data_IF_229002100881
#
_entry.id   IF_229002100881
#
_cell.length_a   1.000
_cell.length_b   1.000
_cell.length_c   1.000
_cell.angle_alpha   90.00
_cell.angle_beta   90.00
_cell.angle_gamma   90.00
#
_symmetry.space_group_name_H-M   'P 1'
#
loop_
_entity.id
_entity.type
_entity.pdbx_description
1 polymer ?
#
# COMPACT_ATOMS: atom_id res chain seq x y z
N UNK A 1 -8.34 -19.77 23.19
CA UNK A 1 -7.39 -18.30 23.21
C UNK A 1 -7.18 -18.00 21.99
N UNK A 2 -7.91 -16.88 21.59
CA UNK A 2 -7.80 -16.13 20.04
C UNK A 2 -6.68 -15.62 19.87
N UNK A 3 -6.27 -15.45 20.10
CA UNK A 3 -4.23 -14.49 19.88
C UNK A 3 -4.42 -14.29 18.43
N UNK A 4 -4.39 -12.88 18.62
CA UNK A 4 -4.03 -11.91 17.21
C UNK A 4 -2.63 -12.53 16.42
N UNK A 5 -2.53 -12.39 15.52
CA UNK A 5 -0.85 -12.51 14.88
C UNK A 5 -0.09 -11.46 15.32
N UNK A 6 1.00 -11.23 15.81
CA UNK A 6 1.69 -9.89 15.93
C UNK A 6 2.78 -9.97 14.89
N UNK A 7 3.50 -9.04 14.93
CA UNK A 7 4.45 -8.36 13.26
C UNK A 7 5.41 -7.78 14.21
N UNK A 8 6.94 -8.11 13.98
CA UNK A 8 7.40 -6.96 14.90
C UNK A 8 8.79 -7.05 14.26
N UNK A 9 9.33 -5.81 13.54
CA UNK A 9 10.41 -5.05 12.45
C UNK A 9 11.52 -5.44 13.04
N UNK A 10 12.60 -6.39 13.01
CA UNK A 10 13.92 -5.78 13.59
C UNK A 10 14.79 -5.80 11.89
N UNK A 11 15.45 -4.83 12.25
CA UNK A 11 16.33 -4.25 11.25
C UNK A 11 15.92 -4.91 9.58
N UNK A 12 16.23 -5.88 8.86
CA UNK A 12 16.04 -6.30 8.10
C UNK A 12 15.58 -7.65 7.39
N UNK A 13 14.56 -8.17 8.85
CA UNK A 13 13.59 -9.15 9.38
C UNK A 13 12.43 -8.92 9.97
N UNK A 14 11.75 -9.55 9.93
CA UNK A 14 10.01 -9.63 10.78
C UNK A 14 10.16 -10.68 10.98
N UNK A 15 9.76 -10.65 12.54
CA UNK A 15 9.51 -11.52 13.88
C UNK A 15 8.08 -11.86 13.90
N UNK A 16 7.42 -12.86 13.89
CA UNK A 16 5.57 -13.13 13.44
C UNK A 16 5.77 -14.26 14.04
N UNK A 17 4.68 -14.02 15.19
CA UNK A 17 3.82 -15.32 15.64
C UNK A 17 2.38 -14.95 15.57
N UNK A 18 1.59 -16.01 15.52
CA UNK A 18 0.35 -16.17 15.28
C UNK A 18 -0.31 -17.69 16.03
N UNK A 19 -1.63 -17.62 15.72
CA UNK A 19 -2.46 -18.88 16.71
C UNK A 19 -1.89 -20.41 16.04
N UNK A 20 -1.61 -21.05 16.60
CA UNK A 20 -0.98 -22.50 16.42
C UNK A 20 0.12 -22.46 15.58
N UNK A 21 0.83 -21.58 15.92
CA UNK A 21 2.11 -21.77 14.98
C UNK A 21 3.08 -20.72 15.86
N UNK A 22 4.69 -21.72 15.48
CA UNK A 22 5.65 -21.46 16.34
C UNK A 22 6.06 -19.83 15.57
N UNK A 23 6.87 -19.41 16.40
CA UNK A 23 7.37 -18.07 16.06
C UNK A 23 8.64 -18.01 14.80
N UNK A 24 8.06 -17.39 14.24
CA UNK A 24 9.00 -17.59 12.81
C UNK A 24 9.59 -16.29 12.44
N UNK A 25 10.85 -16.21 11.69
CA UNK A 25 11.30 -14.91 11.39
C UNK A 25 11.62 -15.07 10.09
N UNK A 26 11.10 -14.05 9.27
CA UNK A 26 11.32 -13.23 7.84
C UNK A 26 12.13 -12.66 7.02
N UNK A 27 13.34 -12.98 6.39
CA UNK A 27 14.62 -12.11 5.79
C UNK A 27 13.45 -10.92 4.76
N UNK A 28 13.66 -9.61 5.30
CA UNK A 28 12.83 -8.60 3.52
C UNK A 28 13.56 -8.39 2.54
N UNK A 29 12.77 -8.45 1.80
CA UNK A 29 13.54 -8.31 0.38
C UNK A 29 13.03 -6.89 -0.05
N UNK A 30 13.85 -6.39 -0.47
CA UNK A 30 13.89 -5.15 -1.72
C UNK A 30 13.15 -4.78 -2.62
N UNK A 31 12.02 -4.39 -2.50
CA UNK A 31 11.31 -3.70 -3.28
C UNK A 31 12.56 -3.56 -4.87
N UNK A 32 12.36 -3.60 -6.19
CA UNK A 32 12.95 -3.50 -7.22
C UNK A 32 12.82 -1.65 -7.36
N UNK A 33 14.14 -1.29 -7.99
CA UNK A 33 13.76 0.47 -8.24
C UNK A 33 12.73 0.58 -9.54
N UNK A 34 13.42 -0.49 -10.11
CA UNK A 34 11.90 -0.13 -11.50
C UNK A 34 10.57 -0.34 -10.96
N UNK A 35 10.63 -1.41 -9.91
CA UNK A 35 8.89 -1.63 -9.27
C UNK A 35 8.62 0.20 -8.47
N UNK A 36 9.47 0.53 -7.56
CA UNK A 36 9.07 1.89 -7.30
C UNK A 36 9.05 2.91 -8.17
N UNK A 37 9.34 2.88 -9.22
CA UNK A 37 9.64 3.78 -10.28
C UNK A 37 8.52 3.63 -11.20
N UNK A 38 7.88 2.49 -11.23
CA UNK A 38 6.42 2.14 -12.26
C UNK A 38 5.50 2.26 -11.43
N UNK A 39 5.80 2.38 -10.28
CA UNK A 39 4.32 2.85 -9.30
C UNK A 39 4.31 3.84 -9.36
N UNK A 40 5.66 5.29 -9.03
CA UNK A 40 5.33 6.79 -8.88
C UNK A 40 5.21 6.97 -10.37
N UNK A 41 5.51 6.74 -11.54
CA UNK A 41 5.11 7.21 -13.14
C UNK A 41 3.54 6.74 -12.81
N UNK A 42 2.89 5.73 -12.60
CA UNK A 42 1.53 5.42 -12.61
C UNK A 42 0.61 6.56 -11.61
N UNK A 43 1.31 6.79 -10.42
CA UNK A 43 0.23 7.75 -9.70
C UNK A 43 0.61 9.13 -10.19
N UNK A 44 1.74 9.59 -10.67
CA UNK A 44 1.97 10.80 -11.57
C UNK A 44 0.83 10.80 -13.25
N UNK A 45 0.68 9.85 -13.61
CA UNK A 45 -0.19 9.73 -14.84
C UNK A 45 -1.54 10.31 -14.16
N UNK A 46 -1.97 9.76 -12.87
CA UNK A 46 -3.12 9.92 -12.46
C UNK A 46 -2.97 11.79 -12.52
N UNK A 47 -2.40 11.70 -11.40
CA UNK A 47 -1.89 13.42 -10.96
C UNK A 47 -2.70 14.27 -12.09
N UNK A 48 -1.74 14.26 -13.13
CA UNK A 48 -1.93 14.86 -14.56
C UNK A 48 -3.53 14.62 -15.03
N UNK A 49 -3.99 13.68 -15.02
CA UNK A 49 -5.38 12.98 -15.41
C UNK A 49 -6.32 14.60 -13.96
N UNK A 50 -6.20 14.45 -13.15
CA UNK A 50 -6.83 15.12 -12.01
C UNK A 50 -6.67 16.50 -12.79
N UNK A 51 -5.41 17.19 -12.73
CA UNK A 51 -5.56 18.50 -13.26
C UNK A 51 -6.28 18.80 -14.60
N UNK A 52 -5.75 17.89 -15.25
CA UNK A 52 -6.52 18.18 -17.03
C UNK A 52 -8.14 17.53 -16.38
N UNK A 53 -9.00 17.62 -15.58
CA UNK A 53 -10.29 16.78 -15.08
C UNK A 53 -10.15 15.80 -16.20
N UNK A 54 -10.10 15.13 -16.66
CA UNK A 54 -10.18 13.61 -17.43
C UNK A 54 -10.86 12.86 -16.42
N UNK A 55 -11.71 11.80 -17.26
CA UNK A 55 -12.12 11.16 -16.53
C UNK A 55 -11.48 10.12 -15.67
N UNK A 56 -10.86 9.09 -14.47
CA UNK A 56 -10.63 8.65 -13.70
C UNK A 56 -11.45 7.00 -13.69
N UNK A 57 -11.14 6.49 -14.58
CA UNK A 57 -12.09 5.03 -14.55
C UNK A 57 -11.00 4.01 -13.61
N UNK A 58 -9.69 3.87 -13.75
CA UNK A 58 -9.59 2.78 -12.92
C UNK A 58 -7.87 2.68 -12.85
N UNK A 59 -7.02 2.30 -11.93
CA UNK A 59 -5.60 2.46 -11.66
C UNK A 59 -5.18 0.76 -11.05
N UNK A 60 -5.05 -0.02 -12.17
CA UNK A 60 -4.43 -1.31 -11.63
C UNK A 60 -3.32 -1.15 -11.01
N UNK A 61 -2.18 -0.29 -11.37
CA UNK A 61 -0.82 -0.62 -10.10
C UNK A 61 -1.30 0.09 -8.84
N UNK A 62 -2.24 0.92 -8.74
CA UNK A 62 -2.97 1.29 -6.90
C UNK A 62 -3.35 0.46 -6.51
N UNK A 63 -4.42 -0.98 -7.42
CA UNK A 63 -5.26 -1.67 -6.61
C UNK A 63 -4.92 -2.72 -7.07
N UNK A 64 -3.67 -3.35 -6.43
CA UNK A 64 -3.16 -5.07 -6.69
C UNK A 64 -4.39 -6.09 -6.02
N UNK A 65 -4.40 -7.41 -6.73
CA UNK A 65 -5.12 -7.91 -6.01
C UNK A 65 -4.50 -8.57 -5.16
N UNK A 66 -4.73 -8.33 -3.65
CA UNK A 66 -4.40 -9.02 -2.40
C UNK A 66 -5.06 -10.52 -2.67
N UNK A 67 -3.86 -11.30 -2.06
CA UNK A 67 -3.95 -12.55 -1.63
C UNK A 67 -4.29 -13.28 -0.17
N UNK A 68 -5.10 -14.05 0.39
CA UNK A 68 -4.57 -14.16 1.95
C UNK A 68 -5.25 -15.68 2.08
N UNK A 69 -4.95 -16.36 2.75
CA UNK A 69 -5.85 -17.81 3.29
C UNK A 69 -6.21 -17.83 4.70
N UNK A 70 -7.29 -18.74 4.98
CA UNK A 70 -7.34 -19.07 5.90
C UNK A 70 -6.85 -19.82 6.74
N UNK A 71 -6.81 -19.53 8.17
CA UNK A 71 -6.18 -20.85 8.83
C UNK A 71 -6.79 -22.29 8.75
N UNK A 72 -5.97 -23.12 8.42
CA UNK A 72 -6.52 -24.62 8.48
C UNK A 72 -6.96 -25.11 7.24
N UNK A 73 -7.49 -24.63 5.91
CA UNK A 73 -7.78 -24.34 4.70
C UNK A 73 -7.16 -25.47 3.84
N UNK A 74 -5.65 -26.29 4.95
CA UNK A 74 -4.87 -26.51 3.68
C UNK A 74 -4.02 -25.81 2.48
N UNK A 75 -4.75 -24.72 2.62
CA UNK A 75 -4.12 -23.55 1.23
C UNK A 75 -4.90 -23.73 0.19
N UNK A 76 -6.22 -24.76 0.29
CA UNK A 76 -7.44 -25.53 -0.92
C UNK A 76 -7.96 -24.20 -1.35
N UNK A 77 -8.28 -23.06 -0.54
CA UNK A 77 -9.01 -21.96 -1.41
C UNK A 77 -8.41 -20.51 -0.66
N UNK A 78 -8.03 -20.09 -1.91
CA UNK A 78 -7.43 -18.30 -1.75
C UNK A 78 -8.47 -17.53 -1.95
N UNK A 79 -8.45 -16.81 -0.50
CA UNK A 79 -9.33 -15.41 -0.92
C UNK A 79 -8.46 -14.20 -1.76
N UNK A 80 -9.11 -13.56 -2.96
CA UNK A 80 -8.33 -12.44 -3.94
C UNK A 80 -8.95 -11.59 -3.69
N UNK A 81 -8.89 -9.98 -3.06
CA UNK A 81 -9.54 -9.37 -3.43
C UNK A 81 -8.36 -8.16 -3.38
N UNK A 82 -9.13 -7.28 -4.27
CA UNK A 82 -8.59 -5.73 -4.74
C UNK A 82 -8.16 -4.75 -3.95
N UNK A 83 -6.97 -4.52 -3.61
CA UNK A 83 -7.05 -3.27 -2.06
C UNK A 83 -5.69 -2.41 -2.94
N UNK A 84 -6.42 -1.14 -2.37
CA UNK A 84 -5.20 0.22 -2.40
C UNK A 84 -4.23 0.07 -1.65
N UNK A 85 -3.02 0.42 -2.30
CA UNK A 85 -1.75 -0.22 -1.77
C UNK A 85 -0.36 1.34 -2.33
N UNK A 86 -0.08 2.20 -0.82
CA UNK A 86 0.53 3.10 -1.39
C UNK A 86 2.00 2.53 -0.88
N UNK A 87 2.84 3.64 -1.76
CA UNK A 87 4.74 3.44 -1.22
C UNK A 87 4.74 3.92 0.08
N UNK A 88 5.26 3.98 1.22
CA UNK A 88 5.63 4.44 2.35
C UNK A 88 7.32 5.10 2.27
N UNK A 89 7.19 6.50 2.63
CA UNK A 89 8.31 6.76 2.92
C UNK A 89 9.09 6.17 4.51
N UNK A 90 10.76 6.42 4.02
CA UNK A 90 11.64 5.65 4.95
C UNK A 90 11.52 6.74 6.36
N UNK A 91 11.66 5.12 7.81
CA UNK A 91 11.25 5.60 8.99
C UNK A 91 11.85 6.72 8.95
N UNK A 92 13.08 7.29 8.93
CA UNK A 92 13.95 9.02 9.11
C UNK A 92 12.68 10.12 8.69
N UNK A 93 12.00 9.72 7.50
CA UNK A 93 11.46 10.84 6.96
C UNK A 93 9.67 10.47 7.23
N UNK A 94 9.54 9.77 7.46
CA UNK A 94 7.43 9.36 8.11
C UNK A 94 7.09 10.48 8.68
N UNK A 95 7.61 10.90 9.71
CA UNK A 95 7.26 12.27 10.39
C UNK A 95 7.22 13.15 9.65
N UNK A 96 8.04 14.49 9.41
CA UNK A 96 8.26 14.92 8.24
C UNK A 96 7.23 14.98 7.11
N UNK A 97 6.96 13.54 6.25
CA UNK A 97 5.71 13.59 5.05
C UNK A 97 4.57 13.36 5.81
N UNK A 98 4.56 13.23 7.56
CA UNK A 98 2.92 12.74 8.01
C UNK A 98 2.19 14.24 8.34
N UNK A 99 3.67 15.09 8.65
CA UNK A 99 3.32 16.63 9.33
C UNK A 99 2.84 17.43 8.02
N UNK A 100 3.64 17.14 6.78
CA UNK A 100 3.48 17.91 5.43
C UNK A 100 1.77 17.79 5.07
N UNK A 101 1.61 16.39 5.34
CA UNK A 101 0.45 15.88 4.90
C UNK A 101 -0.38 16.41 5.57
N UNK A 102 -0.66 16.53 7.13
CA UNK A 102 -1.70 16.59 8.01
C UNK A 102 -1.68 18.38 7.98
N UNK A 103 -0.80 19.11 7.90
CA UNK A 103 -0.60 20.26 7.82
C UNK A 103 -1.63 20.96 6.57
N UNK A 104 -1.30 20.36 5.22
CA UNK A 104 -2.06 20.58 3.87
C UNK A 104 -4.06 20.26 4.01
N UNK A 105 -3.72 19.10 4.64
CA UNK A 105 -5.45 18.55 4.76
C UNK A 105 -6.50 20.17 5.83
N UNK A 106 -5.19 20.77 7.16
CA UNK A 106 -5.74 21.56 8.05
C UNK A 106 -5.83 22.70 7.07
N UNK A 107 -4.93 23.47 6.24
CA UNK A 107 -4.88 24.53 5.02
C UNK A 107 -6.22 24.50 4.09
N UNK A 108 -6.32 23.29 3.77
CA UNK A 108 -7.14 22.98 2.82
C UNK A 108 -9.03 22.44 3.02
N UNK A 109 -9.20 22.51 4.31
CA UNK A 109 -10.60 21.67 5.19
C UNK A 109 -11.80 22.62 4.73
N UNK A 110 -11.64 24.27 4.56
CA UNK A 110 -12.57 25.11 4.40
C UNK A 110 -12.74 26.21 3.17
N UNK A 111 -11.64 24.95 2.11
CA UNK A 111 -11.53 25.90 0.82
C UNK A 111 -12.04 24.83 -0.31
N UNK A 112 -12.52 25.47 -1.24
CA UNK A 112 -13.25 24.30 -2.44
C UNK A 112 -12.12 23.58 -2.88
N UNK A 113 -12.38 22.67 -3.20
CA UNK A 113 -11.09 21.30 -3.90
C UNK A 113 -10.32 22.37 -5.04
N UNK A 114 -11.05 22.69 -6.06
CA UNK A 114 -10.34 22.97 -7.57
C UNK A 114 -9.55 23.89 -6.78
N UNK A 115 -9.78 25.12 -6.28
CA UNK A 115 -8.79 26.02 -5.51
C UNK A 115 -7.13 24.90 -4.86
N UNK A 116 -7.51 24.32 -3.96
CA UNK A 116 -6.89 23.07 -3.35
C UNK A 116 -5.84 22.08 -3.73
N UNK A 117 -5.97 21.43 -4.86
CA UNK A 117 -6.22 20.96 -5.61
C UNK A 117 -4.56 20.73 -5.79
N UNK A 118 -4.10 21.51 -7.30
CA UNK A 118 -2.87 21.84 -7.22
C UNK A 118 -1.64 21.94 -5.86
N UNK A 119 -2.07 22.20 -4.92
CA UNK A 119 -1.46 22.20 -3.35
C UNK A 119 -1.53 20.81 -3.12
N UNK A 120 -2.39 20.15 -3.00
CA UNK A 120 -2.38 18.65 -2.89
C UNK A 120 -1.92 17.97 -3.58
N UNK A 121 -1.93 18.08 -4.74
CA UNK A 121 -0.71 17.34 -5.66
C UNK A 121 0.83 17.10 -5.74
N UNK A 122 1.17 18.85 -4.69
CA UNK A 122 2.31 19.37 -5.36
C UNK A 122 2.95 18.82 -4.21
N UNK A 123 2.29 18.38 -2.78
CA UNK A 123 2.33 17.88 -1.59
C UNK A 123 3.07 16.46 -1.93
N UNK A 124 2.19 15.60 -2.63
CA UNK A 124 2.48 14.30 -2.89
C UNK A 124 3.65 13.86 -3.80
N UNK A 125 3.36 14.93 -4.42
CA UNK A 125 4.58 15.31 -5.68
C UNK A 125 5.83 15.36 -4.92
N UNK A 126 6.31 15.95 -3.90
CA UNK A 126 7.10 16.30 -3.31
C UNK A 126 7.61 15.22 -1.97
N UNK A 127 6.61 14.07 -1.59
CA UNK A 127 6.44 12.45 -0.90
C UNK A 127 7.15 11.55 -1.82
N UNK A 128 6.89 11.88 -3.43
CA UNK A 128 7.61 10.78 -4.12
C UNK A 128 8.28 11.33 -4.79
N UNK A 129 9.41 12.63 -4.88
CA UNK A 129 9.92 12.88 -5.76
C UNK A 129 11.29 12.09 -5.73
N UNK A 130 12.01 11.79 -4.91
CA UNK A 130 13.09 11.22 -4.44
C UNK A 130 13.13 9.57 -3.56
N UNK A 131 13.15 8.58 -4.40
CA UNK A 131 13.40 6.98 -4.90
C UNK A 131 14.33 6.89 -3.34
N UNK A 132 15.52 7.32 -3.04
CA UNK A 132 16.15 7.15 -1.72
C UNK A 132 15.07 7.62 -0.09
N UNK A 133 14.01 8.33 -0.43
CA UNK A 133 13.10 8.69 0.39
C UNK A 133 12.29 7.69 1.10
N UNK A 134 11.70 6.34 0.23
CA UNK A 134 10.67 5.31 0.19
C UNK A 134 11.79 4.20 1.18
N UNK A 135 10.66 3.95 1.82
CA UNK A 135 11.25 2.21 2.33
C UNK A 135 11.27 1.44 1.32
N UNK A 136 12.23 0.43 0.94
CA UNK A 136 12.22 -0.29 -0.35
C UNK A 136 11.69 -1.68 0.56
N UNK A 137 11.07 -1.96 1.20
CA UNK A 137 10.71 -3.10 2.41
C UNK A 137 9.57 -3.49 2.61
N UNK A 138 8.85 -2.29 1.82
CA UNK A 138 7.36 -2.25 2.77
C UNK A 138 6.80 -1.46 2.13
N UNK A 139 5.20 -1.86 1.98
CA UNK A 139 3.93 -1.50 2.01
C UNK A 139 3.09 -0.82 2.44
N UNK A 140 2.20 -0.06 2.09
CA UNK A 140 1.21 0.31 3.23
C UNK A 140 -0.78 0.54 2.68
N UNK A 141 -0.97 0.12 3.30
CA UNK A 141 -2.86 0.09 2.66
C UNK A 141 -3.57 0.31 4.06
N UNK A 142 -4.79 1.25 3.59
CA UNK A 142 -6.26 0.92 4.31
C UNK A 142 -6.84 0.24 4.66
N UNK A 143 -7.46 -0.74 6.00
CA UNK A 143 -8.21 -1.08 5.93
C UNK A 143 -9.59 -0.68 6.47
N UNK A 144 -10.33 -0.96 5.65
CA UNK A 144 -11.91 -0.32 5.39
C UNK A 144 -13.07 -0.88 5.53
N UNK A 145 -13.10 -1.95 5.36
CA UNK A 145 -14.34 -2.82 5.59
C UNK A 145 -14.47 -3.86 6.38
N UNK A 146 -13.44 -4.27 7.02
CA UNK A 146 -13.21 -5.66 8.20
C UNK A 146 -13.41 -6.50 7.08
N UNK A 147 -13.49 -7.17 6.10
CA UNK A 147 -14.33 -8.13 6.00
C UNK A 147 -13.23 -9.25 5.57
N UNK A 148 -13.47 -10.04 4.62
CA UNK A 148 -12.70 -11.53 5.15
C UNK A 148 -11.04 -11.59 4.54
N UNK A 149 -10.56 -10.69 4.09
CA UNK A 149 -9.40 -10.22 4.34
C UNK A 149 -8.65 -10.07 5.32
N UNK A 150 -9.18 -9.18 5.68
CA UNK A 150 -8.81 -8.69 7.39
C UNK A 150 -9.21 -10.07 8.28
N UNK A 151 -10.48 -10.98 8.20
CA UNK A 151 -10.27 -11.71 9.46
C UNK A 151 -8.98 -13.40 9.33
N UNK A 152 -8.99 -13.16 7.78
CA UNK A 152 -7.40 -13.92 7.52
C UNK A 152 -6.15 -13.52 8.17
N UNK A 153 -5.97 -11.87 7.80
CA UNK A 153 -4.80 -11.17 8.24
C UNK A 153 -4.79 -11.60 10.01
N UNK A 154 -5.76 -11.61 10.66
CA UNK A 154 -5.63 -11.63 11.94
C UNK A 154 -5.13 -12.87 12.64
N UNK A 155 -5.31 -13.57 11.54
CA UNK A 155 -5.20 -15.36 12.46
C UNK A 155 -3.73 -15.76 11.29
N UNK A 156 -3.42 -15.61 10.48
CA UNK A 156 -2.41 -15.75 9.49
C UNK A 156 -1.71 -14.52 8.46
N UNK A 157 -0.83 -14.02 9.05
CA UNK A 157 -0.35 -12.27 8.28
C UNK A 157 0.35 -12.68 6.97
N UNK A 158 0.57 -13.75 6.43
CA UNK A 158 1.01 -14.35 5.20
C UNK A 158 0.06 -13.94 4.17
N UNK A 159 0.23 -12.78 2.98
CA UNK A 159 0.03 -12.53 2.48
C UNK A 159 0.87 -12.21 0.99
N UNK A 160 -0.17 -12.13 -0.33
CA UNK A 160 0.81 -12.09 -1.49
C UNK A 160 -0.01 -10.49 -1.75
N UNK A 161 0.57 -9.99 -2.85
CA UNK A 161 -0.10 -8.94 -3.82
C UNK A 161 0.72 -9.25 -4.58
N UNK A 162 -0.43 -9.32 -5.99
CA UNK A 162 -0.64 -9.44 -7.39
C UNK A 162 -0.53 -8.15 -8.15
N UNK A 163 0.57 -7.08 -8.59
CA UNK A 163 0.50 -5.69 -9.47
C UNK A 163 0.60 -6.54 -10.85
N UNK A 164 -0.52 -5.40 -11.75
CA UNK A 164 -0.30 -5.57 -13.18
C UNK A 164 -0.71 -4.44 -13.99
N UNK A 165 -0.36 -4.12 -14.54
CA UNK A 165 -0.78 -3.22 -15.96
C UNK A 165 -1.58 -4.07 -17.11
N UNK A 166 -2.04 -2.76 -17.23
CA UNK A 166 -2.86 -3.24 -19.03
C UNK A 166 -1.53 -3.23 -20.16
N UNK A 167 -2.40 -4.14 -21.37
CA UNK A 167 -1.34 -3.49 -22.29
C UNK A 167 -1.21 -1.88 -22.97
N UNK A 168 0.18 -1.79 -23.30
CA UNK A 168 1.24 -3.25 -23.80
C UNK A 168 1.86 -3.40 -23.18
N UNK A 169 2.00 -2.53 -21.80
CA UNK A 169 3.20 -2.98 -21.18
C UNK A 169 2.91 -4.46 -20.01
N UNK A 170 2.08 -4.45 -20.03
CA UNK A 170 1.87 -5.89 -19.00
C UNK A 170 3.16 -6.03 -17.68
N UNK A 171 3.46 -4.77 -17.18
CA UNK A 171 4.20 -5.36 -16.21
C UNK A 171 3.41 -5.22 -15.07
N UNK A 172 3.98 -6.27 -14.59
CA UNK A 172 3.80 -6.97 -13.62
C UNK A 172 4.73 -8.02 -12.37
N UNK A 173 3.86 -8.28 -10.87
CA UNK A 173 5.11 -8.19 -9.47
C UNK A 173 3.85 -8.58 -8.98
N UNK A 174 4.58 -9.66 -8.54
CA UNK A 174 4.01 -10.63 -7.08
C UNK A 174 4.99 -10.67 -6.64
N UNK A 175 4.67 -9.95 -5.28
CA UNK A 175 5.17 -9.62 -4.23
C UNK A 175 4.61 -10.54 -2.95
N UNK A 176 4.88 -11.19 -1.88
CA UNK A 176 5.32 -12.04 -1.07
C UNK A 176 5.29 -11.22 0.25
N UNK A 177 4.26 -11.21 1.57
CA UNK A 177 4.45 -9.93 2.33
C UNK A 177 4.17 -10.98 3.86
N UNK A 178 4.79 -10.87 4.70
CA UNK A 178 3.99 -10.24 6.17
C UNK A 178 3.09 -9.14 6.03
N UNK A 179 1.76 -9.37 7.09
CA UNK A 179 1.10 -8.02 7.00
C UNK A 179 1.17 -7.99 8.84
N UNK A 180 1.55 -6.86 9.07
CA UNK A 180 1.28 -5.80 10.00
C UNK A 180 0.13 -5.14 10.31
N UNK A 181 -0.89 -5.29 11.18
CA UNK A 181 -2.12 -4.07 11.47
C UNK A 181 -1.68 -3.13 12.31
N UNK A 182 -1.71 -1.59 11.98
CA UNK A 182 -1.39 -1.12 13.07
C UNK A 182 -2.86 0.25 12.94
N UNK A 183 -2.61 1.07 13.77
CA UNK A 183 -3.91 2.23 13.84
C UNK A 183 -3.11 3.12 14.99
N UNK A 184 -4.36 3.95 15.44
CA UNK A 184 -4.39 5.17 16.66
C UNK A 184 -2.90 5.92 16.04
N UNK A 185 -1.73 6.03 17.40
CA UNK A 185 -0.68 7.06 16.89
C UNK A 185 0.63 6.40 16.01
N UNK A 186 -0.04 4.99 15.36
CA UNK A 186 1.23 5.01 14.57
C UNK A 186 1.34 5.72 13.00
N UNK A 187 2.79 6.56 12.87
CA UNK A 187 3.08 7.17 11.92
C UNK A 187 3.05 6.44 10.53
N UNK A 188 2.97 5.45 10.08
CA UNK A 188 2.82 4.62 9.10
C UNK A 188 0.72 4.49 9.20
N UNK A 189 0.24 4.26 9.99
CA UNK A 189 -1.32 4.41 9.71
C UNK A 189 -1.70 6.06 9.46
N UNK A 190 -1.20 6.81 10.48
CA UNK A 190 -1.39 8.57 9.99
C UNK A 190 -1.26 8.97 8.98
N UNK A 191 0.14 8.65 8.17
CA UNK A 191 0.38 8.42 6.76
C UNK A 191 -0.76 8.21 5.62
N UNK A 192 -0.94 6.93 6.08
CA UNK A 192 -1.67 6.50 5.37
C UNK A 192 -3.03 7.35 5.06
N UNK A 193 -3.74 7.62 6.10
CA UNK A 193 -4.88 8.54 6.14
C UNK A 193 -4.65 9.51 5.93
N UNK A 194 -4.20 10.58 6.14
CA UNK A 194 -3.76 11.79 5.49
C UNK A 194 -3.90 11.65 4.03
N UNK A 195 -2.90 10.74 3.72
CA UNK A 195 -2.54 10.86 1.98
C UNK A 195 -3.82 10.16 1.57
N UNK A 196 -4.73 9.42 1.95
CA UNK A 196 -6.07 8.77 1.52
C UNK A 196 -6.80 10.25 1.62
N UNK A 197 -7.26 11.22 2.65
CA UNK A 197 -7.78 12.44 2.82
C UNK A 197 -7.28 13.41 2.41
N UNK A 198 -6.43 13.64 1.52
CA UNK A 198 -6.25 14.28 0.60
C UNK A 198 -7.01 14.15 -0.88
N UNK A 199 -7.46 12.98 -1.01
CA UNK A 199 -8.24 13.14 -2.23
C UNK A 199 -9.60 12.35 -1.91
N UNK A 200 -10.22 12.28 -0.49
CA UNK A 200 -11.47 11.30 -0.26
C UNK A 200 -12.76 11.51 -1.11
N UNK A 201 -12.87 12.91 -1.47
CA UNK A 201 -13.89 12.95 -2.47
C UNK A 201 -13.70 13.34 -3.74
N UNK A 202 -12.32 12.40 -4.59
CA UNK A 202 -12.50 11.94 -5.65
C UNK A 202 -13.20 10.93 -6.63
N UNK A 203 -13.51 11.07 -7.43
CA UNK A 203 -14.80 10.08 -8.10
C UNK A 203 -13.97 8.46 -7.90
N UNK A 204 -13.02 8.22 -8.11
CA UNK A 204 -12.27 6.70 -7.62
C UNK A 204 -11.94 6.59 -6.14
N UNK A 205 -12.80 6.87 -5.23
CA UNK A 205 -12.86 7.01 -3.77
C UNK A 205 -14.16 6.52 -3.55
N UNK A 206 -14.69 5.40 -2.89
CA UNK A 206 -16.04 5.63 -2.16
C UNK A 206 -16.09 6.14 -0.78
N UNK A 207 -16.61 7.15 -0.65
CA UNK A 207 -16.50 7.97 0.27
C UNK A 207 -17.04 7.04 1.66
N UNK A 208 -16.00 6.90 3.20
CA UNK A 208 -16.28 6.75 4.09
C UNK A 208 -16.02 7.78 5.22
N UNK A 209 -16.54 6.97 6.13
CA UNK A 209 -16.55 7.79 7.61
C UNK A 209 -15.47 6.79 8.30
N UNK A 210 -14.30 7.50 8.30
CA UNK A 210 -13.04 7.17 9.37
C UNK A 210 -12.21 5.80 8.86
N UNK A 211 -11.05 5.94 9.33
CA UNK A 211 -10.23 4.60 8.86
C UNK A 211 -9.67 3.99 10.30
N UNK A 212 -10.11 2.85 10.82
CA UNK A 212 -9.95 2.64 12.39
C UNK A 212 -8.24 1.85 11.88
N UNK A 213 -7.97 1.57 10.98
CA UNK A 213 -6.86 0.07 10.83
C UNK A 213 -6.09 0.55 9.34
N UNK A 214 -4.59 0.37 9.39
CA UNK A 214 -4.25 0.21 8.56
C UNK A 214 -2.65 -0.94 8.25
N UNK A 215 -3.17 -1.57 6.93
CA UNK A 215 -1.27 -2.78 6.86
C UNK A 215 -0.39 -2.04 6.77
N UNK A 216 0.41 -2.86 7.03
CA UNK A 216 1.90 -2.40 6.91
C UNK A 216 2.53 -3.95 6.24
N UNK A 217 2.41 -4.44 4.75
CA UNK A 217 2.96 -4.90 4.07
C UNK A 217 4.55 -5.46 3.98
N UNK A 218 4.99 -6.22 5.11
CA UNK A 218 6.13 -6.25 5.25
C UNK A 218 6.57 -7.08 3.69
N UNK A 219 7.37 -6.95 2.74
CA UNK A 219 8.07 -7.51 1.98
C UNK A 219 8.97 -8.77 1.90
N UNK A 220 9.08 -9.93 1.43
CA UNK A 220 9.30 -10.66 1.82
C UNK A 220 9.78 -11.59 0.58
N UNK A 221 9.67 -11.39 -0.23
CA UNK A 221 9.71 -11.89 -1.65
C UNK A 221 9.58 -11.18 -2.89
N UNK A 222 10.26 -10.83 -4.19
CA UNK A 222 9.43 -10.20 -5.03
C UNK A 222 9.83 -11.14 -6.59
N UNK A 223 8.32 -11.30 -7.04
CA UNK A 223 8.81 -12.02 -8.30
C UNK A 223 8.29 -10.89 -9.88
N UNK A 224 9.47 -10.87 -10.58
CA UNK A 224 8.60 -10.11 -11.96
C UNK A 224 7.75 -10.98 -12.46
N UNK A 225 7.12 -10.84 -12.54
CA UNK A 225 6.05 -11.47 -13.60
C UNK A 225 5.88 -10.92 -14.93
N UNK A 226 6.12 -10.08 -15.51
CA UNK A 226 5.95 -9.48 -16.98
C UNK A 226 6.12 -10.55 -17.77
N UNK A 227 5.38 -10.50 -18.87
CA UNK A 227 4.67 -11.41 -19.90
C UNK A 227 5.77 -11.38 -21.10
N UNK A 228 7.20 -11.72 -20.97
CA UNK A 228 8.33 -11.60 -21.81
C UNK A 228 8.53 -12.35 -23.18
N UNK A 229 8.66 -12.46 -24.36
CA UNK A 229 9.02 -13.55 -25.18
C UNK A 229 10.60 -13.69 -25.04
N UNK A 230 11.19 -15.04 -25.58
CA UNK A 230 12.86 -15.27 -25.09
C UNK A 230 13.56 -14.28 -26.17
N UNK A 231 12.92 -13.63 -27.08
CA UNK A 231 13.67 -12.84 -27.91
C UNK A 231 14.25 -11.57 -27.43
N UNK A 232 13.86 -10.62 -26.49
CA UNK A 232 13.77 -9.57 -26.08
C UNK A 232 14.80 -9.12 -24.83
N UNK A 233 15.88 -10.47 -25.27
CA UNK A 233 16.95 -9.93 -23.90
C UNK A 233 18.21 -9.36 -24.84
#
# INVERSE_FOLDING_TARGET
MTGQATVTRRDQSVIVSWPGEEKRVYQLARLPDYFLRWQIATRERLYQRLESRDDVAFMPPHLPVLATWANGDAGRTVNLATKGVALLPAAKYLGESVELLENTLAQTEDLPREETLSRRLAVVRQIYSDLSRLDPYSLGGLEIFEGTSYGHLLQNPRAALLFVEQWPRYTSYQIDVVTEIVGGDDLRYRFLVAARKLFEGEKFHVFQKGYGKAYVFWVTNVREKTPRTKEWK
#
